data_IF_726231536154
#
_entry.id   IF_726231536154
#
_cell.length_a   1.000
_cell.length_b   1.000
_cell.length_c   1.000
_cell.angle_alpha   90.00
_cell.angle_beta   90.00
_cell.angle_gamma   90.00
#
_symmetry.space_group_name_H-M   'P 1'
#
loop_
_entity.id
_entity.type
_entity.pdbx_description
1 polymer ?
#
# COMPACT_ATOMS: atom_id res chain seq x y z
N UNK A 1 7.84 6.72 5.65
CA UNK A 1 7.09 5.59 4.73
C UNK A 1 6.76 4.61 5.86
N UNK A 2 5.88 3.86 5.90
CA UNK A 2 5.08 2.57 7.13
C UNK A 2 6.92 1.85 6.87
N UNK A 3 7.34 1.85 7.85
CA UNK A 3 8.19 0.74 8.59
C UNK A 3 9.76 1.28 8.28
N UNK A 4 10.03 2.33 7.41
CA UNK A 4 10.92 2.52 7.15
C UNK A 4 12.49 2.43 7.79
N UNK A 5 12.37 3.10 9.69
CA UNK A 5 13.22 3.16 10.73
C UNK A 5 13.68 1.22 10.93
N UNK A 6 12.75 0.48 11.32
CA UNK A 6 12.71 -1.11 11.48
C UNK A 6 13.54 -1.46 9.78
N UNK A 7 13.10 -1.15 8.65
CA UNK A 7 13.21 -2.39 7.63
C UNK A 7 15.09 -1.68 7.50
N UNK A 8 15.49 -0.37 7.68
CA UNK A 8 16.45 0.56 7.21
C UNK A 8 17.95 -0.42 8.35
N UNK A 9 17.60 -0.93 9.44
CA UNK A 9 17.88 -1.52 10.51
C UNK A 9 18.22 -3.16 10.00
N UNK A 10 17.24 -3.39 9.58
CA UNK A 10 17.07 -5.07 9.21
C UNK A 10 17.96 -5.36 8.40
N UNK A 11 18.06 -4.43 7.20
CA UNK A 11 18.56 -4.41 5.68
C UNK A 11 20.08 -4.43 6.36
N UNK A 12 20.42 -3.45 6.94
CA UNK A 12 21.75 -3.21 7.32
C UNK A 12 22.64 -4.83 7.77
N UNK A 13 21.53 -5.29 8.47
CA UNK A 13 22.12 -6.41 9.34
C UNK A 13 21.93 -7.82 8.58
N UNK A 14 20.99 -7.80 7.56
CA UNK A 14 20.87 -8.96 6.58
C UNK A 14 22.09 -8.39 5.43
N UNK A 15 22.67 -7.88 4.94
CA UNK A 15 23.50 -6.65 4.03
C UNK A 15 25.08 -7.45 4.79
N UNK A 16 25.09 -7.16 6.06
CA UNK A 16 26.49 -7.81 7.03
C UNK A 16 26.71 -9.32 6.92
N UNK A 17 25.53 -9.77 7.02
CA UNK A 17 25.77 -11.57 7.26
C UNK A 17 25.78 -11.73 5.36
N UNK A 18 25.56 -11.18 4.46
CA UNK A 18 25.19 -11.29 2.91
C UNK A 18 26.95 -11.27 2.35
N UNK A 19 27.46 -10.47 3.33
CA UNK A 19 28.88 -9.93 3.01
C UNK A 19 29.84 -11.51 3.51
N UNK A 20 29.54 -12.46 4.61
CA UNK A 20 29.89 -13.35 4.62
C UNK A 20 29.84 -14.52 3.82
N UNK A 21 30.77 -15.38 3.34
CA UNK A 21 30.53 -16.44 2.52
C UNK A 21 30.11 -17.53 2.65
N UNK A 22 30.68 -18.03 4.01
CA UNK A 22 30.27 -19.18 4.81
C UNK A 22 29.11 -18.12 6.55
N UNK A 23 28.36 -18.84 6.91
CA UNK A 23 27.93 -18.15 8.17
C UNK A 23 28.05 -19.80 9.29
N UNK A 24 28.38 -19.27 10.57
CA UNK A 24 28.76 -19.93 11.56
C UNK A 24 27.45 -19.97 12.42
N UNK A 25 26.80 -20.34 13.39
CA UNK A 25 26.14 -20.30 14.54
C UNK A 25 26.72 -18.81 15.12
N UNK A 26 27.59 -18.66 15.76
CA UNK A 26 28.13 -17.41 16.12
C UNK A 26 27.61 -16.17 15.10
N UNK A 27 27.81 -16.27 13.79
CA UNK A 27 27.29 -15.02 12.94
C UNK A 27 25.85 -15.00 13.17
N UNK A 28 24.80 -16.26 13.00
CA UNK A 28 23.34 -16.06 12.87
C UNK A 28 23.07 -15.36 14.38
N UNK A 29 23.90 -15.90 15.62
CA UNK A 29 23.30 -15.31 16.73
C UNK A 29 23.89 -13.92 17.38
N UNK A 30 24.46 -13.24 16.24
CA UNK A 30 25.18 -11.83 15.85
C UNK A 30 24.27 -11.32 15.49
N UNK A 31 23.71 -12.00 14.53
CA UNK A 31 22.63 -10.70 13.49
C UNK A 31 20.83 -11.10 13.97
N UNK A 32 21.06 -11.95 14.77
CA UNK A 32 19.71 -12.09 15.70
C UNK A 32 19.54 -11.19 16.62
N UNK A 33 20.67 -11.14 17.31
CA UNK A 33 20.75 -9.47 18.41
C UNK A 33 20.43 -8.39 17.98
N UNK A 34 20.76 -7.87 16.72
CA UNK A 34 20.89 -7.13 15.82
C UNK A 34 19.21 -6.61 15.32
N UNK A 35 18.82 -7.87 14.93
CA UNK A 35 17.42 -8.50 14.65
C UNK A 35 16.37 -7.84 16.15
N UNK A 36 17.03 -8.48 17.27
CA UNK A 36 16.22 -8.27 18.17
C UNK A 36 16.12 -6.50 18.70
N UNK A 37 17.71 -5.73 18.75
CA UNK A 37 17.56 -4.78 18.88
C UNK A 37 16.53 -3.55 18.31
N UNK A 38 16.58 -4.20 16.75
CA UNK A 38 15.71 -3.40 15.87
C UNK A 38 14.27 -3.27 16.04
N UNK A 39 13.73 -4.90 16.20
CA UNK A 39 12.57 -4.97 16.70
C UNK A 39 11.55 -4.24 18.39
N UNK A 40 12.36 -4.41 19.16
CA UNK A 40 12.53 -3.78 20.28
C UNK A 40 12.31 -1.73 20.06
N UNK A 41 13.28 -1.40 19.22
CA UNK A 41 13.75 0.25 19.05
C UNK A 41 11.92 0.59 17.72
N UNK A 42 11.66 -0.29 17.49
CA UNK A 42 10.34 -0.05 16.74
C UNK A 42 9.26 -0.40 17.29
N UNK A 43 9.13 -0.51 19.10
CA UNK A 43 7.91 -0.75 19.74
C UNK A 43 7.50 -2.06 19.97
N UNK A 44 8.26 -3.44 19.37
CA UNK A 44 7.24 -4.63 19.10
C UNK A 44 7.74 -5.16 20.70
N UNK A 45 6.35 -5.20 21.36
CA UNK A 45 7.08 -6.07 23.15
C UNK A 45 8.22 -6.64 23.09
N UNK A 46 8.40 -6.87 24.29
CA UNK A 46 9.40 -7.61 24.84
C UNK A 46 8.94 -9.69 24.65
N UNK A 47 8.06 -9.73 24.68
CA UNK A 47 7.64 -11.06 24.82
C UNK A 47 8.07 -11.78 23.40
N UNK A 48 7.21 -10.49 22.39
CA UNK A 48 6.91 -11.44 21.13
C UNK A 48 8.43 -11.24 20.67
N UNK A 49 9.10 -10.10 21.01
CA UNK A 49 10.50 -10.28 20.75
C UNK A 49 11.29 -11.40 20.28
N UNK A 50 11.43 -11.81 21.59
CA UNK A 50 11.96 -12.80 22.56
C UNK A 50 11.52 -14.12 21.90
N UNK A 51 10.22 -14.40 21.66
CA UNK A 51 9.64 -15.98 21.15
C UNK A 51 10.13 -15.94 19.53
N UNK A 52 9.59 -14.86 18.70
CA UNK A 52 10.53 -14.25 17.72
C UNK A 52 12.27 -15.03 17.31
N UNK A 53 12.38 -14.58 18.29
CA UNK A 53 14.08 -14.38 17.76
C UNK A 53 14.58 -15.46 18.10
N UNK A 54 13.73 -16.22 19.03
CA UNK A 54 14.32 -18.00 19.83
C UNK A 54 13.72 -18.65 18.23
N UNK A 55 12.53 -18.50 17.71
CA UNK A 55 11.65 -19.40 16.71
C UNK A 55 12.82 -19.46 15.31
N UNK A 56 13.27 -17.96 15.05
CA UNK A 56 14.07 -17.70 13.54
C UNK A 56 15.75 -18.18 14.09
N UNK A 57 16.21 -18.19 15.80
CA UNK A 57 17.29 -18.83 15.81
C UNK A 57 17.90 -19.98 15.45
N UNK A 58 16.62 -20.73 16.34
CA UNK A 58 16.30 -22.22 15.99
C UNK A 58 16.58 -22.91 14.91
N UNK A 59 15.62 -22.11 13.77
CA UNK A 59 15.56 -22.36 12.52
C UNK A 59 16.84 -21.93 11.57
N UNK A 60 17.53 -21.00 11.75
CA UNK A 60 18.49 -20.44 11.39
C UNK A 60 20.50 -21.51 11.41
N UNK A 61 20.18 -21.76 12.89
CA UNK A 61 21.42 -22.78 13.14
C UNK A 61 21.01 -24.19 12.82
N UNK A 62 20.12 -24.58 12.01
CA UNK A 62 20.06 -25.97 11.74
C UNK A 62 21.53 -26.21 10.03
N UNK A 63 21.85 -27.92 10.56
CA UNK A 63 22.77 -27.96 9.31
C UNK A 63 22.27 -27.22 8.11
N UNK A 64 21.17 -27.53 7.52
CA UNK A 64 20.37 -27.52 6.23
C UNK A 64 20.92 -25.87 5.77
N UNK A 65 21.00 -24.89 6.53
CA UNK A 65 20.91 -23.63 6.26
C UNK A 65 22.66 -23.06 6.16
N UNK A 66 23.06 -23.47 7.35
CA UNK A 66 24.54 -23.47 7.62
C UNK A 66 25.68 -23.95 6.28
N UNK A 67 25.27 -24.75 5.81
CA UNK A 67 25.85 -25.80 4.73
C UNK A 67 25.40 -25.15 3.65
N UNK A 68 24.20 -24.85 3.05
CA UNK A 68 23.70 -24.01 2.19
C UNK A 68 24.76 -23.00 1.52
N UNK A 69 24.54 -23.46 -0.17
CA UNK A 69 25.11 -22.25 -1.03
C UNK A 69 24.99 -21.14 -0.78
N UNK A 70 24.03 -20.82 -0.36
CA UNK A 70 23.55 -19.23 -0.01
C UNK A 70 22.57 -18.82 1.58
N UNK A 71 23.48 -19.32 2.58
CA UNK A 71 23.08 -19.42 3.98
C UNK A 71 22.28 -18.12 4.22
N UNK A 72 23.18 -16.63 3.69
CA UNK A 72 22.39 -15.62 3.96
C UNK A 72 21.30 -14.93 3.55
N UNK A 73 20.66 -15.97 2.45
CA UNK A 73 19.55 -15.71 1.78
C UNK A 73 18.53 -16.95 2.47
N UNK A 74 19.06 -17.80 3.20
CA UNK A 74 17.80 -18.77 3.73
C UNK A 74 17.55 -18.04 4.80
N UNK A 75 17.93 -17.59 5.72
CA UNK A 75 18.43 -16.75 6.87
C UNK A 75 17.26 -15.64 6.60
N UNK A 76 17.40 -14.86 5.60
CA UNK A 76 16.38 -13.77 5.28
C UNK A 76 14.87 -14.50 5.08
N UNK A 77 14.70 -15.62 4.41
CA UNK A 77 13.67 -16.31 3.81
C UNK A 77 13.01 -16.98 4.99
N UNK A 78 14.07 -17.31 6.24
CA UNK A 78 12.97 -18.32 7.39
C UNK A 78 12.53 -16.79 8.40
N UNK A 79 12.89 -15.56 7.59
CA UNK A 79 12.87 -14.40 8.82
C UNK A 79 11.68 -13.81 8.49
N UNK A 80 11.43 -13.80 6.69
CA UNK A 80 10.28 -13.36 5.85
C UNK A 80 9.54 -14.01 6.41
N UNK A 81 9.11 -15.50 6.35
CA UNK A 81 8.63 -16.61 6.97
C UNK A 81 7.74 -16.55 8.41
N UNK A 82 8.51 -16.10 9.37
CA UNK A 82 8.67 -16.25 10.53
C UNK A 82 7.76 -14.49 10.89
N UNK A 83 8.12 -13.74 10.17
CA UNK A 83 7.22 -12.15 10.24
C UNK A 83 5.61 -12.28 9.49
N UNK A 84 5.78 -13.04 8.53
CA UNK A 84 4.34 -13.66 8.04
C UNK A 84 3.64 -13.87 8.97
N UNK A 85 4.19 -15.14 9.69
CA UNK A 85 2.82 -15.88 10.57
C UNK A 85 3.09 -14.94 11.78
N UNK A 86 3.98 -14.23 12.27
CA UNK A 86 3.28 -13.68 13.14
C UNK A 86 2.59 -12.32 12.96
N UNK A 87 2.45 -12.22 11.66
CA UNK A 87 1.67 -11.12 11.49
C UNK A 87 0.18 -11.63 11.25
N UNK A 88 0.21 -12.89 11.45
CA UNK A 88 -1.20 -13.67 10.93
C UNK A 88 -1.34 -14.92 9.90
N UNK A 89 0.14 -14.89 9.12
CA UNK A 89 -0.25 -16.09 7.49
C UNK A 89 -0.65 -15.57 6.83
N UNK A 90 -1.90 -15.18 6.87
CA UNK A 90 -2.71 -14.87 5.65
C UNK A 90 -3.39 -13.65 5.82
N UNK A 91 -4.17 -12.94 4.18
CA UNK A 91 -5.02 -12.15 4.49
C UNK A 91 -6.37 -12.46 5.19
N UNK A 92 -7.08 -11.44 6.04
CA UNK A 92 -8.47 -11.96 6.46
C UNK A 92 -9.40 -11.20 6.14
N UNK A 93 -10.39 -11.78 5.28
CA UNK A 93 -11.76 -10.96 4.97
C UNK A 93 -12.66 -10.65 6.30
N UNK A 94 -13.76 -9.10 5.74
CA UNK A 94 -14.75 -9.28 6.70
C UNK A 94 -15.46 -10.47 6.47
N UNK A 95 -16.27 -10.78 7.50
CA UNK A 95 -17.28 -11.82 7.62
C UNK A 95 -18.33 -11.32 7.20
N UNK A 96 -19.34 -12.09 5.93
CA UNK A 96 -20.53 -11.18 5.34
C UNK A 96 -21.77 -12.15 5.96
N UNK A 97 -22.74 -11.35 6.02
CA UNK A 97 -24.04 -12.15 6.70
C UNK A 97 -24.67 -12.77 5.27
N UNK A 98 -24.73 -13.92 6.09
CA UNK A 98 -26.11 -15.52 4.84
C UNK A 98 -26.73 -14.90 4.43
N UNK A 99 -27.78 -13.72 5.51
CA UNK A 99 -29.48 -13.34 4.98
C UNK A 99 -28.93 -11.60 5.66
N UNK A 100 -29.93 -11.09 4.72
CA UNK A 100 -29.82 -9.50 5.34
C UNK A 100 -28.71 -8.58 4.72
N UNK A 101 -28.08 -7.61 5.40
CA UNK A 101 -27.29 -6.68 5.61
C UNK A 101 -26.40 -7.59 6.22
N UNK A 102 -24.79 -6.83 5.73
CA UNK A 102 -23.56 -7.15 7.12
C UNK A 102 -23.42 -6.03 7.56
N UNK A 103 -23.41 -6.10 9.14
CA UNK A 103 -23.46 -5.41 10.12
C UNK A 103 -21.87 -5.39 10.39
N UNK A 104 -21.09 -4.36 9.89
CA UNK A 104 -20.07 -3.79 10.54
C UNK A 104 -19.94 -2.74 11.43
N UNK A 105 -19.39 -3.14 12.98
CA UNK A 105 -19.50 -2.23 13.77
C UNK A 105 -17.96 -1.84 13.89
N UNK A 106 -18.10 -0.37 13.70
CA UNK A 106 -16.34 0.29 14.04
C UNK A 106 -15.94 0.85 15.11
N UNK A 107 -15.49 0.31 16.41
CA UNK A 107 -14.90 0.69 17.87
C UNK A 107 -13.88 0.54 17.76
N UNK A 108 -13.03 1.70 18.69
CA UNK A 108 -11.72 2.19 19.56
C UNK A 108 -11.76 3.03 19.94
N UNK A 109 -10.69 4.16 19.85
CA UNK A 109 -10.44 5.23 21.18
C UNK A 109 -10.88 6.53 20.06
N UNK A 110 -10.98 7.55 20.97
CA UNK A 110 -11.05 9.05 20.14
C UNK A 110 -10.00 9.45 19.12
N UNK A 111 -10.01 9.82 18.12
CA UNK A 111 -8.84 10.05 17.70
C UNK A 111 -8.49 8.94 16.60
N UNK A 112 -8.49 7.44 16.50
CA UNK A 112 -7.99 6.16 16.56
C UNK A 112 -8.28 6.16 14.49
N UNK A 113 -9.43 6.92 14.29
CA UNK A 113 -9.61 7.39 12.73
C UNK A 113 -10.70 6.71 12.02
N UNK A 114 -11.94 6.22 13.19
CA UNK A 114 -12.98 5.38 13.08
C UNK A 114 -14.21 5.71 11.68
N UNK A 115 -14.60 7.38 12.27
CA UNK A 115 -15.47 7.87 11.12
C UNK A 115 -14.51 7.70 10.10
N UNK A 116 -13.19 8.33 9.55
CA UNK A 116 -12.79 7.97 8.11
C UNK A 116 -12.51 6.62 7.69
N UNK A 117 -12.09 5.81 8.53
CA UNK A 117 -12.18 4.20 7.95
C UNK A 117 -12.99 3.87 7.86
N UNK A 118 -14.43 3.86 8.27
CA UNK A 118 -15.66 3.54 8.35
C UNK A 118 -15.97 3.87 6.60
N UNK A 119 -15.90 5.25 6.28
CA UNK A 119 -16.16 5.65 4.92
C UNK A 119 -15.17 5.23 4.14
N UNK A 120 -14.15 4.75 4.38
CA UNK A 120 -12.87 4.16 3.20
C UNK A 120 -13.25 2.97 3.09
N UNK A 121 -13.05 2.23 4.26
CA UNK A 121 -13.97 0.98 3.79
C UNK A 121 -15.32 0.92 3.54
N UNK A 122 -16.33 1.70 3.15
CA UNK A 122 -17.55 1.63 2.55
C UNK A 122 -17.21 2.18 0.78
N UNK A 123 -16.43 2.89 0.95
CA UNK A 123 -15.67 2.93 -0.68
C UNK A 123 -14.96 1.39 -1.38
N UNK A 124 -14.28 1.20 -0.47
CA UNK A 124 -13.93 0.05 -0.53
C UNK A 124 -14.53 -1.17 -1.31
N UNK A 125 -15.65 -1.43 -0.21
CA UNK A 125 -16.18 -2.61 -0.39
C UNK A 125 -17.24 -2.32 -1.50
N UNK A 126 -17.83 -0.63 -2.16
CA UNK A 126 -18.72 -0.69 -3.11
C UNK A 126 -17.52 -0.90 -4.20
N UNK A 127 -16.59 -0.03 -4.37
CA UNK A 127 -15.77 -0.06 -5.72
C UNK A 127 -15.15 -1.34 -6.09
N UNK A 128 -14.64 -2.50 -4.84
CA UNK A 128 -14.17 -3.62 -5.23
C UNK A 128 -14.73 -5.06 -5.24
N UNK A 129 -16.04 -4.67 -4.53
CA UNK A 129 -16.72 -5.97 -3.89
C UNK A 129 -18.18 -5.78 -5.18
N UNK A 130 -18.89 -4.26 -5.53
CA UNK A 130 -20.23 -4.25 -5.62
C UNK A 130 -20.77 -3.81 -4.30
N UNK A 131 -20.76 -3.77 -3.47
CA UNK A 131 -21.44 -3.45 -2.20
C UNK A 131 -22.42 -2.15 -2.30
N UNK A 132 -23.60 -2.30 -1.86
CA UNK A 132 -24.16 -0.96 -1.49
C UNK A 132 -23.97 -0.34 -0.14
N UNK A 133 -22.80 -0.38 0.65
CA UNK A 133 -22.96 0.19 1.49
C UNK A 133 -23.55 1.35 2.45
N UNK A 134 -24.36 1.82 3.59
CA UNK A 134 -24.77 2.47 4.29
C UNK A 134 -24.13 2.75 5.67
N UNK A 135 -23.59 3.89 5.49
CA UNK A 135 -23.07 4.46 6.91
C UNK A 135 -23.62 5.15 7.94
N UNK A 136 -23.67 4.95 9.18
CA UNK A 136 -24.50 4.94 10.10
C UNK A 136 -23.72 5.89 11.39
N UNK A 137 -24.03 7.63 11.99
CA UNK A 137 -23.47 7.72 12.82
C UNK A 137 -24.42 7.51 13.99
N UNK A 138 -23.62 6.74 14.80
CA UNK A 138 -23.75 6.44 16.72
C UNK A 138 -22.91 7.37 17.15
N UNK A 139 -22.09 7.74 16.57
CA UNK A 139 -21.43 9.31 17.87
C UNK A 139 -22.22 10.14 17.54
N UNK A 140 -23.07 10.22 18.58
CA UNK A 140 -23.85 11.36 18.76
C UNK A 140 -23.62 12.35 20.09
N UNK A 141 -22.27 12.05 20.71
CA UNK A 141 -21.98 12.91 21.66
C UNK A 141 -21.33 14.22 21.31
N UNK A 142 -20.64 13.63 19.91
CA UNK A 142 -19.86 15.10 18.80
C UNK A 142 -20.65 15.56 17.90
N UNK A 143 -21.28 16.47 17.68
CA UNK A 143 -22.37 17.16 16.69
C UNK A 143 -21.19 17.06 15.30
N UNK A 144 -20.00 17.38 15.63
CA UNK A 144 -19.40 17.26 14.03
C UNK A 144 -19.37 16.12 13.77
N UNK A 145 -19.39 15.04 14.50
CA UNK A 145 -18.73 13.69 14.11
C UNK A 145 -19.87 13.37 13.10
N UNK A 146 -21.11 13.73 13.41
CA UNK A 146 -21.96 13.40 12.53
C UNK A 146 -21.88 13.91 11.32
N UNK A 147 -21.87 15.31 11.01
CA UNK A 147 -21.27 15.85 10.11
C UNK A 147 -19.86 16.18 9.08
N UNK A 148 -19.20 15.22 10.02
CA UNK A 148 -17.78 14.68 9.68
C UNK A 148 -18.63 14.03 8.56
N UNK A 149 -19.16 12.31 9.15
CA UNK A 149 -19.56 11.15 8.27
C UNK A 149 -19.96 11.78 7.34
N UNK A 150 -21.44 12.48 6.90
CA UNK A 150 -21.99 12.97 6.13
C UNK A 150 -21.07 13.51 4.69
N UNK A 151 -19.79 14.71 5.51
CA UNK A 151 -19.34 14.85 4.60
C UNK A 151 -18.53 14.17 3.63
N UNK A 152 -17.62 13.04 4.58
CA UNK A 152 -16.97 11.83 3.72
C UNK A 152 -17.75 10.61 2.87
N UNK A 153 -19.06 10.64 3.64
CA UNK A 153 -19.65 10.04 2.73
C UNK A 153 -20.20 10.33 1.23
N UNK A 154 -20.73 11.62 1.96
CA UNK A 154 -20.82 12.39 0.08
C UNK A 154 -19.71 12.53 -0.70
N UNK A 155 -18.80 12.22 -0.23
CA UNK A 155 -17.76 12.64 -1.10
C UNK A 155 -17.55 11.45 -1.96
N UNK A 156 -17.64 10.11 -1.21
CA UNK A 156 -17.71 9.01 -1.90
C UNK A 156 -19.42 8.33 -2.73
N UNK A 157 -20.37 9.24 -2.74
CA UNK A 157 -21.33 9.11 -2.87
C UNK A 157 -22.00 7.73 -2.36
N UNK A 158 -21.81 7.46 -1.08
CA UNK A 158 -22.18 6.49 0.01
C UNK A 158 -23.28 7.56 0.85
N UNK A 159 -24.72 6.66 0.89
CA UNK A 159 -25.71 7.90 1.98
C UNK A 159 -24.96 7.33 3.15
N UNK A 160 -25.67 8.24 4.19
CA UNK A 160 -25.42 8.47 5.87
C UNK A 160 -26.96 8.34 6.24
N UNK A 161 -26.96 7.19 7.14
CA UNK A 161 -28.34 7.32 8.05
C UNK A 161 -27.71 7.66 9.82
N UNK A 162 -28.95 8.95 9.81
CA UNK A 162 -28.08 9.37 11.08
C UNK A 162 -29.73 10.04 11.84
N UNK A 163 -30.24 9.89 13.23
CA UNK A 163 -31.22 10.31 14.16
C UNK A 163 -30.75 11.58 14.81
N UNK A 164 -29.93 12.36 14.12
CA UNK A 164 -29.27 13.65 15.50
C UNK A 164 -28.97 12.98 17.12
N UNK A 165 -29.28 13.62 17.78
CA UNK A 165 -28.80 13.23 19.35
C UNK A 165 -29.65 12.07 19.60
N UNK A 166 -30.19 11.33 19.01
CA UNK A 166 -30.94 9.76 19.24
C UNK A 166 -29.82 8.83 20.41
N UNK A 167 -30.29 8.03 20.96
CA UNK A 167 -29.59 6.53 21.47
C UNK A 167 -29.07 5.98 20.92
N UNK A 168 -27.62 5.75 20.73
CA UNK A 168 -26.94 4.81 19.52
C UNK A 168 -27.60 3.28 19.40
N UNK A 169 -28.19 2.29 20.48
CA UNK A 169 -28.66 1.48 20.51
C UNK A 169 -29.97 1.56 19.20
N UNK A 170 -31.00 2.92 19.29
CA UNK A 170 -32.04 3.00 18.86
C UNK A 170 -31.65 3.37 17.31
N UNK A 171 -30.44 4.09 17.05
CA UNK A 171 -29.97 4.63 15.57
C UNK A 171 -29.84 3.45 15.33
N UNK A 172 -28.49 2.24 15.99
CA UNK A 172 -28.61 1.10 15.26
C UNK A 172 -29.69 -0.05 14.79
N UNK A 173 -30.78 -0.16 15.67
CA UNK A 173 -31.30 -0.80 15.32
C UNK A 173 -32.46 -0.16 14.29
N UNK A 174 -33.00 1.07 14.24
CA UNK A 174 -33.57 2.14 12.91
C UNK A 174 -32.51 1.52 11.44
N UNK A 175 -31.22 2.21 11.71
CA UNK A 175 -30.40 1.96 10.69
C UNK A 175 -30.40 0.36 9.54
N UNK A 176 -29.96 -0.57 10.44
CA UNK A 176 -30.51 -1.90 10.13
C UNK A 176 -32.15 -1.94 9.50
N UNK A 177 -33.43 -1.52 10.03
CA UNK A 177 -34.31 -1.56 8.92
C UNK A 177 -34.35 -0.43 7.71
N UNK A 178 -33.90 0.21 8.12
CA UNK A 178 -33.35 1.63 6.90
C UNK A 178 -32.78 0.03 5.82
N UNK A 179 -32.03 0.24 6.11
CA UNK A 179 -30.71 -0.90 5.51
C UNK A 179 -31.49 -1.88 4.53
N UNK A 180 -32.34 -2.66 5.04
CA UNK A 180 -33.11 -3.70 4.19
C UNK A 180 -34.47 -3.04 3.63
N UNK A 181 -34.96 -2.04 3.74
CA UNK A 181 -36.09 -1.46 3.06
C UNK A 181 -35.72 -1.25 1.98
N UNK A 182 -34.50 -0.18 2.02
CA UNK A 182 -33.48 0.11 0.83
C UNK A 182 -32.64 -0.63 -0.08
N UNK A 183 -32.38 -1.82 0.48
CA UNK A 183 -31.82 -2.58 -0.58
C UNK A 183 -30.27 -2.21 -0.48
N UNK A 184 -29.70 -1.68 0.97
CA UNK A 184 -28.42 -1.88 1.42
C UNK A 184 -28.11 -2.97 1.52
N UNK A 185 -26.80 -3.83 1.39
CA UNK A 185 -25.95 -5.48 1.77
C UNK A 185 -24.89 -5.03 2.75
N UNK A 186 -25.10 -4.05 2.89
CA UNK A 186 -23.87 -3.86 4.24
C UNK A 186 -24.08 -2.32 4.68
N UNK A 187 -23.97 -2.25 6.28
CA UNK A 187 -24.10 -1.40 6.97
C UNK A 187 -22.83 -1.45 7.89
N UNK A 188 -22.27 -0.16 7.97
CA UNK A 188 -21.11 0.26 8.70
C UNK A 188 -21.55 1.47 9.74
N UNK A 189 -21.37 0.95 11.24
CA UNK A 189 -21.70 1.13 12.22
C UNK A 189 -21.00 1.90 12.97
N UNK A 190 -20.81 3.47 12.45
CA UNK A 190 -19.44 4.74 13.33
C UNK A 190 -19.65 4.71 14.77
N UNK A 191 -19.08 4.02 15.64
CA UNK A 191 -19.61 4.34 16.92
C UNK A 191 -19.18 5.48 17.58
N UNK A 192 -19.36 6.07 18.94
CA UNK A 192 -18.66 6.54 20.20
C UNK A 192 -17.01 6.57 19.95
N UNK A 193 -16.09 7.23 20.09
CA UNK A 193 -14.94 6.98 21.01
C UNK A 193 -14.55 8.28 21.96
N UNK A 194 -13.97 7.83 23.25
CA UNK A 194 -13.46 8.25 24.18
C UNK A 194 -12.01 8.28 24.19
N UNK A 195 -11.49 9.36 24.99
CA UNK A 195 -9.85 9.26 24.95
C UNK A 195 -9.41 8.34 25.92
N UNK A 196 -10.08 7.43 26.74
CA UNK A 196 -9.79 6.76 27.34
C UNK A 196 -10.97 5.37 28.11
N UNK A 197 -10.55 4.27 27.84
CA UNK A 197 -11.21 3.21 27.81
C UNK A 197 -11.85 2.86 28.83
N UNK A 198 -12.93 3.58 29.66
CA UNK A 198 -14.10 3.82 30.53
C UNK A 198 -15.28 2.86 30.31
N UNK A 199 -15.80 2.52 31.94
CA UNK A 199 -17.18 1.57 31.80
C UNK A 199 -18.11 1.92 30.83
N UNK A 200 -18.52 3.27 31.09
CA UNK A 200 -19.69 3.88 30.26
C UNK A 200 -20.04 3.42 28.93
N UNK A 201 -18.02 3.67 28.37
CA UNK A 201 -18.14 3.54 26.50
C UNK A 201 -18.31 1.92 26.54
N UNK A 202 -17.86 1.03 27.28
CA UNK A 202 -17.93 -0.44 26.97
C UNK A 202 -19.25 -1.21 27.72
N UNK A 203 -19.88 -0.20 28.07
CA UNK A 203 -21.22 -0.95 28.28
C UNK A 203 -22.25 0.01 27.13
N UNK A 204 -22.37 0.68 26.82
CA UNK A 204 -22.79 1.26 25.33
C UNK A 204 -22.43 0.85 24.16
N UNK A 205 -21.05 -0.15 24.07
CA UNK A 205 -20.57 -0.90 22.86
C UNK A 205 -21.30 -1.92 22.48
N UNK A 206 -21.66 -2.56 24.31
CA UNK A 206 -22.05 -3.91 24.56
C UNK A 206 -23.55 -3.59 24.19
N UNK A 207 -23.94 -2.71 24.57
CA UNK A 207 -25.24 -2.67 24.48
C UNK A 207 -25.78 -2.69 22.94
N UNK A 208 -25.03 -1.69 22.22
CA UNK A 208 -25.21 -1.89 20.56
C UNK A 208 -24.99 -3.32 20.21
N UNK A 209 -24.07 -4.32 20.76
CA UNK A 209 -23.68 -5.50 20.12
C UNK A 209 -24.72 -6.40 20.28
N UNK A 210 -25.46 -5.99 20.94
CA UNK A 210 -26.47 -6.47 22.20
C UNK A 210 -28.12 -6.90 21.20
N UNK A 211 -27.99 -5.73 20.43
CA UNK A 211 -28.93 -5.07 20.00
C UNK A 211 -29.00 -5.90 18.30
N UNK A 212 -27.61 -5.46 17.65
CA UNK A 212 -27.84 -5.54 16.22
C UNK A 212 -27.14 -6.75 16.02
N UNK A 213 -26.74 -7.30 16.89
CA UNK A 213 -25.85 -8.74 16.32
C UNK A 213 -24.49 -8.70 15.55
N UNK A 214 -23.71 -7.60 15.25
CA UNK A 214 -22.72 -7.40 13.94
C UNK A 214 -22.26 -8.35 13.57
N UNK A 215 -22.18 -8.42 12.59
CA UNK A 215 -21.31 -9.74 11.49
C UNK A 215 -19.90 -9.78 12.20
N UNK A 216 -19.40 -8.28 12.17
CA UNK A 216 -17.43 -7.85 12.15
C UNK A 216 -18.04 -6.90 13.20
N UNK A 217 -16.79 -7.08 14.29
CA UNK A 217 -16.58 -6.10 15.11
C UNK A 217 -15.14 -5.55 14.81
N UNK A 218 -14.46 -4.24 14.57
CA UNK A 218 -13.17 -4.36 13.48
C UNK A 218 -13.26 -2.90 14.69
N UNK A 219 -12.32 -3.09 15.35
CA UNK A 219 -11.25 -2.45 16.27
C UNK A 219 -10.32 -1.43 15.35
N UNK A 220 -10.37 0.17 15.79
CA UNK A 220 -9.64 0.74 14.92
C UNK A 220 -8.23 1.39 15.64
N UNK A 221 -7.47 1.18 15.09
CA UNK A 221 -6.52 1.57 15.91
C UNK A 221 -5.02 2.35 15.23
N UNK A 222 -5.02 3.26 15.68
CA UNK A 222 -3.91 4.63 15.42
C UNK A 222 -2.33 3.61 15.39
N UNK A 223 -1.68 3.17 14.14
CA UNK A 223 -0.22 2.28 14.46
C UNK A 223 0.94 3.38 15.28
N UNK A 224 0.85 4.71 15.25
CA UNK A 224 1.89 5.28 15.84
C UNK A 224 1.93 5.32 17.14
N UNK A 225 0.54 4.98 18.17
CA UNK A 225 0.49 5.07 19.63
C UNK A 225 1.03 3.77 20.37
N UNK A 226 1.78 2.87 19.44
CA UNK A 226 2.84 1.69 19.87
C UNK A 226 2.06 0.87 20.87
N UNK A 227 2.87 0.40 21.84
CA UNK A 227 1.92 -0.09 22.96
C UNK A 227 0.75 0.09 23.40
N UNK A 228 0.08 1.64 23.48
CA UNK A 228 -0.94 2.08 24.09
C UNK A 228 -2.03 1.27 23.33
N UNK A 229 -1.73 1.14 21.80
CA UNK A 229 -2.34 0.30 20.71
C UNK A 229 -2.68 -0.97 21.39
N UNK A 230 -1.64 -1.59 22.09
CA UNK A 230 -1.62 -2.55 22.32
C UNK A 230 -2.62 -3.04 23.02
N UNK A 231 -2.70 -2.19 24.31
CA UNK A 231 -3.38 -2.25 25.34
C UNK A 231 -4.74 -2.04 25.16
N UNK A 232 -4.66 -1.12 24.28
CA UNK A 232 -6.32 -0.57 23.79
C UNK A 232 -7.08 -1.88 23.40
N UNK A 233 -5.78 -2.53 22.36
CA UNK A 233 -6.65 -3.77 21.74
C UNK A 233 -7.04 -4.99 22.33
N UNK A 234 -6.15 -5.28 23.95
CA UNK A 234 -6.83 -6.43 24.44
C UNK A 234 -7.91 -5.78 25.28
N UNK A 235 -8.16 -4.70 25.64
CA UNK A 235 -9.06 -4.32 26.66
C UNK A 235 -10.55 -4.13 25.67
N UNK A 236 -10.51 -4.02 24.21
CA UNK A 236 -11.62 -4.16 23.40
C UNK A 236 -11.34 -5.34 23.05
N UNK A 237 -11.21 -6.26 23.06
CA UNK A 237 -10.87 -7.88 23.02
C UNK A 237 -11.65 -8.35 23.92
N UNK A 238 -11.39 -8.12 25.06
CA UNK A 238 -11.74 -8.59 26.56
C UNK A 238 -13.13 -8.27 27.08
N UNK A 239 -13.55 -7.41 26.48
CA UNK A 239 -14.54 -6.41 26.84
C UNK A 239 -15.85 -6.72 25.60
N UNK A 240 -15.57 -7.36 24.60
CA UNK A 240 -15.90 -7.18 23.08
C UNK A 240 -16.29 -8.38 22.20
N UNK A 241 -15.09 -8.89 22.52
CA UNK A 241 -14.84 -10.29 21.58
C UNK A 241 -14.60 -9.42 19.89
N UNK A 242 -13.59 -8.39 19.69
CA UNK A 242 -13.34 -7.97 18.15
C UNK A 242 -13.12 -9.52 17.49
N UNK A 243 -13.57 -8.61 16.09
CA UNK A 243 -13.38 -10.07 14.95
C UNK A 243 -12.13 -9.48 14.06
N UNK A 244 -11.56 -8.63 13.89
CA UNK A 244 -10.41 -8.04 13.57
C UNK A 244 -9.77 -6.36 13.82
N UNK A 245 -8.57 -6.31 12.92
CA UNK A 245 -8.27 -4.25 13.46
C UNK A 245 -8.21 -4.06 11.91
N UNK A 246 -8.25 -2.96 12.46
CA UNK A 246 -7.82 -1.88 11.17
C UNK A 246 -6.99 -0.99 11.55
N UNK A 247 -5.89 -0.90 11.08
CA UNK A 247 -4.95 0.10 11.74
C UNK A 247 -4.78 1.36 10.77
N UNK A 248 -4.69 2.27 11.34
CA UNK A 248 -4.67 3.27 10.66
C UNK A 248 -3.22 4.34 10.97
N UNK A 249 -2.93 5.20 9.93
CA UNK A 249 -1.73 6.05 9.89
C UNK A 249 -0.29 6.05 9.89
N UNK A 250 -0.88 4.08 9.31
CA UNK A 250 0.28 3.39 8.81
C UNK A 250 1.84 4.03 8.11
N UNK A 251 1.50 5.53 6.84
CA UNK A 251 2.18 5.80 6.52
C UNK A 251 2.98 6.86 7.24
N UNK A 252 2.05 7.42 8.37
CA UNK A 252 3.00 8.24 9.49
C UNK A 252 3.83 7.12 10.61
N UNK A 253 3.62 5.86 10.40
CA UNK A 253 4.30 5.10 11.31
C UNK A 253 6.02 4.08 10.91
N UNK A 254 6.74 4.73 11.26
CA UNK A 254 7.87 4.75 10.98
C UNK A 254 8.96 3.51 11.88
N UNK A 255 8.10 3.12 12.90
CA UNK A 255 8.28 1.96 13.83
C UNK A 255 8.05 0.55 13.40
N UNK A 256 6.54 0.68 12.82
CA UNK A 256 6.00 -0.40 12.61
C UNK A 256 5.22 -1.64 13.80
N UNK A 257 5.85 -1.75 14.91
CA UNK A 257 6.00 -2.87 15.68
C UNK A 257 4.36 -2.98 16.57
N UNK A 258 3.70 -1.64 16.52
CA UNK A 258 2.11 -1.57 16.40
C UNK A 258 1.33 -3.03 15.68
N UNK A 259 1.89 -3.12 14.76
CA UNK A 259 1.30 -4.37 13.90
C UNK A 259 1.89 -5.92 14.29
N UNK A 260 3.08 -6.35 14.83
CA UNK A 260 3.68 -7.00 15.43
C UNK A 260 2.54 -7.39 16.87
N UNK A 261 2.79 -6.63 17.61
CA UNK A 261 2.54 -6.46 18.91
C UNK A 261 1.10 -6.80 19.03
N UNK A 262 -0.22 -6.04 18.12
CA UNK A 262 -1.01 -6.18 18.48
C UNK A 262 -1.98 -7.75 17.93
N UNK A 263 -1.42 -8.26 17.00
CA UNK A 263 -1.92 -9.80 16.71
C UNK A 263 -0.78 -10.43 17.35
N UNK A 264 -0.08 -10.27 18.13
CA UNK A 264 0.25 -11.50 19.16
C UNK A 264 -0.27 -11.24 20.21
N UNK A 265 -0.39 -10.15 21.04
CA UNK A 265 -1.24 -9.79 21.77
C UNK A 265 -2.87 -10.58 21.64
N UNK A 266 -3.89 -9.91 20.63
CA UNK A 266 -5.15 -10.55 21.18
C UNK A 266 -5.48 -11.34 20.39
N UNK A 267 -4.79 -12.45 19.55
CA UNK A 267 -4.66 -13.20 18.26
C UNK A 267 -5.38 -12.92 17.27
N UNK A 268 -5.84 -11.62 17.08
CA UNK A 268 -6.83 -11.36 16.37
C UNK A 268 -6.52 -10.66 14.68
N UNK A 269 -6.62 -11.54 13.62
CA UNK A 269 -6.07 -10.49 12.45
C UNK A 269 -6.33 -9.30 12.13
N UNK A 270 -5.58 -8.60 11.45
CA UNK A 270 -5.24 -7.54 10.92
C UNK A 270 -5.85 -7.33 9.82
N UNK A 271 -6.77 -6.58 9.37
CA UNK A 271 -8.05 -6.76 7.85
C UNK A 271 -7.60 -5.92 7.66
N UNK A 272 -7.36 -4.88 8.22
CA UNK A 272 -7.19 -3.25 6.61
C UNK A 272 -6.17 -2.46 7.29
N UNK A 273 -5.55 -1.63 6.55
CA UNK A 273 -4.49 -0.99 6.75
C UNK A 273 -4.68 0.71 5.98
N UNK A 274 -4.93 1.37 6.71
CA UNK A 274 -4.85 2.97 6.13
C UNK A 274 -3.34 3.37 5.93
N UNK A 275 -3.47 3.92 4.84
CA UNK A 275 -1.95 4.53 3.92
C UNK A 275 -1.99 5.77 3.76
N UNK A 276 -2.85 6.54 4.14
CA UNK A 276 -2.69 7.92 4.04
C UNK A 276 -3.88 8.66 4.39
N UNK A 277 -3.90 10.17 4.30
CA UNK A 277 -5.04 10.50 4.04
C UNK A 277 -6.29 10.59 3.36
N UNK A 278 -6.04 10.23 2.38
CA UNK A 278 -7.12 10.47 1.16
C UNK A 278 -8.42 9.21 1.06
N UNK A 279 -9.76 9.06 0.84
CA UNK A 279 -10.14 8.42 1.29
C UNK A 279 -10.29 7.20 0.58
N UNK A 280 -9.26 6.69 -0.69
CA UNK A 280 -9.30 5.94 -1.36
C UNK A 280 -7.60 5.03 -0.92
N UNK A 281 -6.89 5.77 0.24
CA UNK A 281 -6.05 5.12 0.61
C UNK A 281 -6.25 4.24 2.23
N UNK A 282 -7.07 2.91 1.88
CA UNK A 282 -6.85 2.30 2.63
C UNK A 282 -7.02 0.53 1.77
N UNK A 283 -6.29 -0.16 2.06
CA UNK A 283 -6.15 -1.64 1.77
C UNK A 283 -6.12 -2.63 2.51
N UNK A 284 -6.37 -3.93 1.78
CA UNK A 284 -6.81 -5.04 2.89
C UNK A 284 -5.01 -5.91 3.19
N UNK A 285 -5.30 -5.69 4.91
CA UNK A 285 -3.81 -6.23 5.00
C UNK A 285 -3.12 -7.82 4.72
N UNK A 286 -1.91 -7.72 4.04
CA UNK A 286 -1.47 -8.76 3.67
C UNK A 286 -0.33 -8.83 4.32
N UNK A 287 -0.45 -9.71 5.35
CA UNK A 287 0.98 -10.29 6.06
C UNK A 287 2.49 -10.82 5.41
N UNK A 288 2.37 -11.10 4.18
CA UNK A 288 3.81 -11.92 3.38
C UNK A 288 4.42 -10.33 2.35
N UNK A 289 3.59 -9.53 2.23
CA UNK A 289 3.49 -8.12 1.78
C UNK A 289 4.75 -7.37 2.67
N UNK A 290 3.67 -7.44 3.91
CA UNK A 290 4.09 -6.74 4.89
C UNK A 290 5.58 -6.70 5.24
N UNK A 291 5.82 -8.24 5.78
CA UNK A 291 6.49 -8.86 5.89
C UNK A 291 7.85 -8.38 5.05
N UNK A 292 7.96 -8.82 3.62
CA UNK A 292 8.83 -7.87 2.20
C UNK A 292 8.60 -6.81 2.10
N UNK A 293 8.00 -5.99 3.04
CA UNK A 293 8.41 -4.35 3.04
C UNK A 293 9.16 -3.86 4.36
N UNK A 294 9.00 -4.59 5.46
CA UNK A 294 10.09 -4.45 6.72
C UNK A 294 11.50 -4.92 6.26
N UNK A 295 11.22 -6.33 5.68
CA UNK A 295 12.94 -6.20 4.99
C UNK A 295 13.06 -5.74 4.02
N UNK A 296 12.74 -4.72 3.09
CA UNK A 296 13.22 -3.76 2.13
C UNK A 296 13.30 -4.64 1.18
N UNK A 297 12.46 -5.75 0.66
CA UNK A 297 12.34 -6.20 -0.37
C UNK A 297 11.34 -5.63 -1.47
N UNK A 298 10.83 -4.70 -0.79
CA UNK A 298 9.74 -4.26 -1.80
C UNK A 298 8.53 -4.93 -1.87
N UNK A 299 6.95 -4.33 -2.41
CA UNK A 299 6.09 -4.75 -2.20
C UNK A 299 5.66 -4.97 -4.38
N UNK A 300 6.20 -5.73 -4.94
CA UNK A 300 6.30 -5.89 -5.92
C UNK A 300 4.38 -6.24 -6.44
N UNK A 301 3.93 -7.46 -5.79
CA UNK A 301 2.36 -8.07 -6.34
C UNK A 301 1.31 -6.46 -5.66
N UNK A 302 1.48 -5.59 -4.79
CA UNK A 302 0.68 -4.56 -4.43
C UNK A 302 0.95 -3.42 -5.67
N UNK A 303 2.12 -3.32 -5.95
CA UNK A 303 2.75 -2.58 -7.24
C UNK A 303 1.57 -2.98 -8.68
N UNK A 304 2.18 -4.06 -8.91
CA UNK A 304 1.41 -4.92 -10.08
C UNK A 304 -0.20 -4.68 -10.24
N UNK A 305 -0.75 -5.16 -9.05
CA UNK A 305 -2.47 -4.90 -8.51
C UNK A 305 -2.84 -3.71 -8.86
N UNK A 306 -2.16 -2.52 -8.13
CA UNK A 306 -2.36 -1.09 -8.18
C UNK A 306 -2.19 -0.33 -9.87
N UNK A 307 -1.44 -1.38 -10.48
CA UNK A 307 -0.97 -1.12 -11.92
C UNK A 307 -2.19 -1.24 -12.36
N UNK A 308 -2.67 -2.71 -12.07
CA UNK A 308 -3.79 -3.52 -13.17
C UNK A 308 -5.15 -2.72 -12.79
N UNK A 309 -5.49 -2.59 -11.69
CA UNK A 309 -6.59 -1.63 -11.26
C UNK A 309 -7.25 -0.37 -12.24
N UNK A 310 -5.58 0.34 -12.65
CA UNK A 310 -5.62 1.54 -13.65
C UNK A 310 -5.84 1.31 -14.56
N UNK A 311 -4.58 0.52 -15.15
CA UNK A 311 -5.00 0.19 -16.73
C UNK A 311 -6.12 -0.24 -17.06
N UNK A 312 -6.48 0.59 -18.00
CA UNK A 312 -7.88 0.10 -18.91
C UNK A 312 -6.97 -0.42 -20.35
N UNK A 313 -6.96 -1.84 -20.15
CA UNK A 313 -6.69 -2.58 -21.57
C UNK A 313 -6.87 -2.37 -22.83
N UNK A 314 -8.08 -1.33 -22.97
CA UNK A 314 -8.02 -0.82 -24.50
C UNK A 314 -6.87 0.66 -24.51
N UNK A 315 -6.68 1.09 -23.60
CA UNK A 315 -5.84 2.28 -23.80
C UNK A 315 -4.31 1.58 -24.07
N UNK A 316 -4.19 0.69 -23.42
CA UNK A 316 -2.74 -0.01 -23.05
C UNK A 316 -2.14 -0.77 -24.61
N UNK A 317 -3.74 -1.24 -25.02
CA UNK A 317 -3.55 -1.90 -26.61
C UNK A 317 -3.12 -1.00 -27.50
N UNK A 318 -3.89 0.43 -27.91
CA UNK A 318 -3.85 1.45 -28.19
C UNK A 318 -2.42 2.30 -28.33
N UNK A 319 -1.62 2.17 -27.23
CA UNK A 319 -0.59 2.21 -26.79
C UNK A 319 0.84 1.82 -27.55
N UNK A 320 0.42 0.22 -26.80
CA UNK A 320 1.04 -0.83 -27.70
C UNK A 320 1.79 -0.82 -28.91
N UNK A 321 0.17 -0.52 -29.84
CA UNK A 321 0.12 -0.13 -31.63
C UNK A 321 0.86 1.19 -31.91
N UNK A 322 0.28 2.19 -30.86
CA UNK A 322 1.51 3.11 -31.00
C UNK A 322 3.02 3.37 -31.14
N UNK A 323 3.44 2.69 -30.12
CA UNK A 323 4.76 2.46 -29.93
C UNK A 323 5.14 1.70 -30.60
N UNK A 324 4.69 0.70 -31.40
CA UNK A 324 4.96 -0.18 -32.26
C UNK A 324 5.03 0.07 -33.46
N UNK A 325 4.40 1.49 -33.88
CA UNK A 325 3.93 2.40 -35.21
C UNK A 325 5.22 3.49 -35.24
N UNK A 326 6.26 3.41 -33.73
CA UNK A 326 6.53 4.57 -33.43
C UNK A 326 6.09 5.94 -33.81
N UNK A 327 4.48 6.02 -33.20
CA UNK A 327 4.12 7.67 -33.33
C UNK A 327 3.35 7.93 -31.85
N UNK A 328 4.46 8.07 -30.92
CA UNK A 328 4.10 8.46 -30.15
C UNK A 328 4.51 9.80 -29.63
N UNK A 329 3.13 10.57 -29.54
CA UNK A 329 2.58 11.76 -29.41
C UNK A 329 2.90 12.48 -27.85
N UNK A 330 3.18 13.89 -28.02
CA UNK A 330 2.90 14.79 -26.58
C UNK A 330 1.84 14.39 -26.12
N UNK A 331 0.19 14.55 -26.65
CA UNK A 331 -0.47 14.29 -25.69
C UNK A 331 -0.37 12.26 -25.19
N UNK A 332 0.18 11.42 -25.89
CA UNK A 332 0.23 9.91 -25.23
C UNK A 332 1.47 10.48 -23.91
N UNK A 333 1.98 11.31 -24.14
CA UNK A 333 3.09 11.61 -23.09
C UNK A 333 2.19 12.23 -22.05
N UNK A 334 1.01 13.07 -22.36
CA UNK A 334 0.43 13.71 -20.80
C UNK A 334 -0.53 12.51 -20.72
N UNK A 335 -0.98 12.04 -21.57
CA UNK A 335 -2.11 10.94 -20.87
C UNK A 335 -1.08 9.77 -20.25
N UNK A 336 -0.04 9.62 -20.04
CA UNK A 336 0.83 8.66 -19.12
C UNK A 336 1.30 9.14 -18.08
N UNK A 337 1.55 10.85 -18.23
CA UNK A 337 1.75 11.98 -17.26
C UNK A 337 0.83 11.93 -15.74
N UNK A 338 -0.39 11.90 -16.33
CA UNK A 338 -2.12 11.58 -15.81
C UNK A 338 -2.51 10.39 -15.34
N UNK A 339 -1.95 9.32 -15.67
CA UNK A 339 -2.03 8.00 -15.26
C UNK A 339 -1.21 8.00 -14.16
N UNK A 340 0.12 8.22 -14.26
CA UNK A 340 1.43 7.80 -13.25
C UNK A 340 0.83 8.98 -11.92
N UNK A 341 0.33 10.17 -12.27
CA UNK A 341 -0.42 11.00 -10.93
C UNK A 341 -1.44 10.28 -10.33
N UNK A 342 -2.63 9.65 -10.93
CA UNK A 342 -3.60 8.52 -10.56
C UNK A 342 -3.58 7.33 -9.82
N UNK A 343 -2.04 6.94 -10.04
CA UNK A 343 -1.49 5.73 -9.10
C UNK A 343 -0.78 6.11 -7.71
N UNK A 344 -1.20 7.78 -7.37
CA UNK A 344 -0.74 8.03 -6.38
C UNK A 344 0.39 8.75 -6.08
N UNK A 345 1.19 9.00 -4.70
CA UNK A 345 2.04 9.82 -4.76
C UNK A 345 3.55 8.85 -5.12
N UNK A 346 4.33 9.62 -5.70
CA UNK A 346 5.30 8.78 -6.29
C UNK A 346 6.54 8.12 -5.19
N UNK A 347 6.52 8.77 -4.22
CA UNK A 347 7.01 8.52 -2.75
C UNK A 347 6.48 7.52 -2.60
N UNK A 348 5.48 6.97 -2.39
CA UNK A 348 5.02 5.75 -2.48
C UNK A 348 5.21 4.51 -3.18
N UNK A 349 5.22 4.91 -3.84
CA UNK A 349 5.46 3.63 -5.37
C UNK A 349 6.88 3.49 -5.29
N UNK A 350 8.03 4.69 -5.23
CA UNK A 350 9.00 4.01 -4.94
C UNK A 350 9.60 3.40 -3.89
N UNK A 351 8.71 3.69 -2.45
CA UNK A 351 8.52 2.04 -1.50
C UNK A 351 7.93 1.12 -1.71
N UNK A 352 7.43 0.81 -2.46
CA UNK A 352 7.04 -0.26 -3.15
C UNK A 352 8.21 -1.35 -3.82
N UNK A 353 8.93 -0.80 -4.41
CA UNK A 353 10.39 -1.04 -5.13
C UNK A 353 11.55 -1.37 -4.56
N UNK A 354 12.55 -2.70 -4.95
CA UNK A 354 13.45 -2.66 -3.99
C UNK A 354 14.28 -2.33 -3.76
N UNK A 355 14.68 -1.77 -2.35
CA UNK A 355 15.83 -0.62 -2.55
C UNK A 355 17.27 -0.44 -3.21
N UNK A 356 17.33 -1.01 -4.47
CA UNK A 356 17.65 -0.37 -5.04
C UNK A 356 17.67 0.66 -6.42
N UNK A 357 16.20 0.02 -6.63
CA UNK A 357 15.30 1.11 -7.92
C UNK A 357 15.23 2.41 -7.00
N UNK A 358 14.21 1.99 -5.47
CA UNK A 358 13.81 3.14 -4.95
C UNK A 358 14.87 4.08 -4.65
N UNK A 359 15.98 4.13 -4.53
CA UNK A 359 17.11 4.90 -4.25
C UNK A 359 17.29 5.78 -5.42
N UNK A 360 16.95 5.13 -6.78
CA UNK A 360 17.51 5.40 -8.26
C UNK A 360 16.32 6.51 -8.59
N UNK A 361 15.22 6.42 -7.86
CA UNK A 361 13.95 7.26 -7.77
C UNK A 361 13.60 8.34 -7.21
N UNK A 362 14.51 8.02 -5.83
CA UNK A 362 14.68 9.17 -5.23
C UNK A 362 16.09 10.56 -4.95
N UNK A 363 16.56 9.49 -5.84
CA UNK A 363 17.68 10.77 -6.13
C UNK A 363 17.10 11.10 -7.71
N UNK A 364 16.11 10.76 -8.41
CA UNK A 364 15.83 11.54 -9.49
C UNK A 364 15.13 12.81 -9.54
N UNK A 365 14.70 12.97 -8.23
CA UNK A 365 14.02 14.14 -7.94
C UNK A 365 12.63 14.46 -8.71
N UNK A 366 12.13 13.40 -9.04
CA UNK A 366 10.64 13.88 -9.96
C UNK A 366 9.98 14.75 -9.11
N UNK A 367 10.44 16.20 -9.13
CA UNK A 367 9.65 17.36 -8.70
C UNK A 367 8.22 17.32 -9.38
N UNK A 368 7.17 17.04 -8.01
CA UNK A 368 5.63 17.63 -8.36
C UNK A 368 5.24 18.68 -9.32
N UNK A 369 6.47 19.89 -9.03
CA UNK A 369 6.38 20.94 -9.77
C UNK A 369 7.05 20.78 -11.12
N UNK A 370 8.21 20.34 -11.47
CA UNK A 370 8.29 19.80 -12.69
C UNK A 370 7.21 18.90 -13.67
N UNK A 371 6.60 18.11 -13.21
CA UNK A 371 5.53 17.81 -13.39
C UNK A 371 4.25 18.59 -13.78
N UNK A 372 4.15 19.43 -12.88
CA UNK A 372 2.91 20.13 -13.01
C UNK A 372 3.69 21.47 -14.19
N UNK A 373 4.29 21.72 -14.33
CA UNK A 373 4.95 22.77 -15.89
C UNK A 373 5.00 21.68 -17.02
N UNK A 374 5.14 20.51 -16.86
CA UNK A 374 5.53 19.77 -17.89
C UNK A 374 4.30 19.88 -18.41
N UNK A 375 2.90 19.43 -17.55
CA UNK A 375 1.27 19.14 -17.89
C UNK A 375 1.30 20.96 -18.67
N UNK A 376 1.57 22.30 -17.84
CA UNK A 376 1.15 22.99 -18.56
C UNK A 376 1.68 23.53 -19.75
N UNK A 377 2.98 23.34 -19.92
CA UNK A 377 3.59 23.33 -21.07
C UNK A 377 2.89 22.62 -22.02
N UNK A 378 2.48 21.36 -22.18
CA UNK A 378 1.80 20.57 -23.49
C UNK A 378 0.04 21.21 -23.13
N UNK A 379 -0.37 21.28 -22.39
CA UNK A 379 -1.71 22.09 -22.09
C UNK A 379 -1.82 23.42 -23.07
N UNK A 380 -0.65 24.07 -22.85
CA UNK A 380 -0.41 25.17 -23.78
C UNK A 380 -0.64 25.06 -25.17
N UNK A 381 -0.46 24.23 -25.84
CA UNK A 381 0.12 23.40 -27.21
C UNK A 381 -1.23 23.34 -27.69
N UNK A 382 -1.15 23.62 -29.10
CA UNK A 382 -2.52 23.64 -29.82
C UNK A 382 -2.57 22.27 -29.97
N UNK A 383 -3.74 20.91 -30.56
CA UNK A 383 -3.45 19.86 -30.95
C UNK A 383 -2.56 19.19 -31.84
N UNK A 384 -2.30 20.34 -33.04
CA UNK A 384 -1.54 19.77 -34.03
C UNK A 384 0.03 19.85 -33.59
N UNK A 385 0.32 20.92 -32.86
CA UNK A 385 1.43 21.15 -31.86
C UNK A 385 1.66 20.13 -31.08
N UNK A 386 1.16 19.25 -30.37
CA UNK A 386 1.22 18.15 -29.46
C UNK A 386 1.23 16.78 -30.18
N UNK A 387 0.55 17.02 -31.62
CA UNK A 387 0.79 14.92 -32.79
C UNK A 387 1.96 16.28 -33.32
N UNK A 388 2.55 16.91 -33.90
CA UNK A 388 3.28 17.04 -34.65
C UNK A 388 4.22 17.90 -33.45
N UNK A 389 5.37 18.06 -32.74
CA UNK A 389 6.70 18.78 -32.23
C UNK A 389 6.87 19.38 -33.57
N UNK A 390 7.31 18.84 -34.51
CA UNK A 390 8.20 19.01 -35.50
C UNK A 390 7.82 20.85 -36.10
N UNK A 391 6.71 21.33 -36.17
CA UNK A 391 6.26 22.46 -36.14
C UNK A 391 6.40 23.64 -35.61
N UNK A 392 7.24 23.25 -33.90
CA UNK A 392 7.42 24.11 -33.21
C UNK A 392 8.40 25.33 -33.35
N UNK A 393 8.38 26.52 -33.99
CA UNK A 393 9.27 27.51 -34.15
C UNK A 393 9.41 28.31 -33.12
N UNK A 394 10.59 29.41 -33.05
CA UNK A 394 10.46 30.36 -31.98
C UNK A 394 9.30 31.02 -31.35
N UNK A 395 8.72 31.24 -32.69
CA UNK A 395 7.44 32.18 -32.38
C UNK A 395 6.41 31.83 -31.20
N UNK A 396 5.97 30.10 -32.23
CA UNK A 396 4.72 29.13 -31.03
C UNK A 396 5.91 28.47 -29.70
N UNK A 397 6.61 28.58 -29.51
CA UNK A 397 7.78 28.45 -28.51
C UNK A 397 7.33 29.87 -27.48
N UNK A 398 7.37 30.55 -27.76
CA UNK A 398 7.40 31.70 -26.71
C UNK A 398 5.88 32.46 -26.32
N UNK A 399 4.90 31.68 -27.11
CA UNK A 399 3.17 31.90 -27.41
C UNK A 399 3.36 30.90 -26.00
N UNK A 400 3.59 29.68 -26.46
CA UNK A 400 3.44 28.57 -25.22
C UNK A 400 3.62 28.64 -24.30
N UNK A 401 5.03 29.11 -24.05
CA UNK A 401 6.00 29.87 -22.58
C UNK A 401 4.98 30.85 -21.84
N UNK A 402 4.95 31.85 -22.72
CA UNK A 402 3.58 33.36 -22.04
C UNK A 402 2.52 32.30 -21.38
N UNK A 403 1.83 31.27 -22.01
CA UNK A 403 0.69 30.90 -22.24
C UNK A 403 0.74 29.66 -20.88
N UNK A 404 1.98 29.24 -20.16
CA UNK A 404 2.04 28.41 -19.38
C UNK A 404 2.75 29.26 -18.24
N UNK A 405 3.01 30.04 -18.29
CA UNK A 405 3.56 31.11 -17.27
C UNK A 405 5.30 30.76 -17.11
N UNK A 406 5.97 29.97 -18.12
CA UNK A 406 7.47 29.62 -18.23
C UNK A 406 8.01 30.18 -18.88
N UNK A 407 9.53 29.93 -19.30
CA UNK A 407 10.43 30.24 -20.01
C UNK A 407 10.50 29.28 -21.46
N UNK A 408 11.29 29.78 -22.41
CA UNK A 408 11.76 29.22 -23.44
C UNK A 408 12.18 28.20 -23.52
N UNK A 409 13.34 28.60 -22.11
CA UNK A 409 14.21 26.90 -21.82
C UNK A 409 13.62 25.67 -21.24
N UNK A 410 12.44 26.05 -20.85
CA UNK A 410 11.81 24.80 -20.60
C UNK A 410 10.89 24.09 -21.44
N UNK A 411 10.32 25.00 -22.18
CA UNK A 411 9.60 24.41 -23.61
C UNK A 411 10.45 23.48 -24.35
N UNK A 412 11.96 23.95 -24.51
CA UNK A 412 13.03 23.63 -25.13
C UNK A 412 13.63 22.34 -24.36
N UNK A 413 13.76 22.31 -22.77
CA UNK A 413 13.87 21.22 -22.21
C UNK A 413 12.87 20.37 -22.50
N UNK A 414 11.75 20.44 -22.63
CA UNK A 414 10.74 19.17 -22.27
C UNK A 414 10.61 18.80 -23.55
N UNK A 415 10.61 19.51 -25.26
CA UNK A 415 10.78 18.84 -26.43
C UNK A 415 12.42 17.87 -26.41
N UNK A 416 13.37 18.24 -25.62
CA UNK A 416 14.89 17.63 -25.62
C UNK A 416 14.69 15.97 -24.98
N UNK A 417 13.79 16.00 -23.73
CA UNK A 417 13.43 14.94 -23.14
C UNK A 417 12.63 13.66 -24.02
N UNK A 418 11.29 14.64 -24.50
CA UNK A 418 10.62 13.66 -25.58
C UNK A 418 11.38 13.38 -26.72
N UNK A 419 12.03 13.83 -27.16
CA UNK A 419 12.86 13.30 -28.36
C UNK A 419 13.65 12.08 -27.89
N UNK A 420 14.32 12.41 -26.38
CA UNK A 420 15.45 11.26 -26.19
C UNK A 420 14.10 9.78 -26.05
N UNK A 421 13.45 10.11 -25.55
CA UNK A 421 12.03 9.39 -24.98
C UNK A 421 11.91 8.43 -26.42
N UNK A 422 11.80 9.22 -27.66
CA UNK A 422 11.12 8.58 -28.99
C UNK A 422 12.52 7.67 -29.47
N UNK A 423 13.61 8.86 -29.08
CA UNK A 423 15.15 7.47 -29.35
C UNK A 423 14.76 6.41 -29.13
N UNK A 424 14.50 6.14 -27.17
CA UNK A 424 15.11 5.44 -26.70
C UNK A 424 14.09 4.05 -27.41
N UNK A 425 13.05 4.55 -27.12
CA UNK A 425 11.02 3.81 -27.79
C UNK A 425 11.20 2.84 -28.91
N UNK A 426 12.63 3.76 -29.88
CA UNK A 426 13.19 3.02 -31.30
C UNK A 426 14.45 2.49 -30.81
N UNK A 427 14.62 2.14 -30.24
CA UNK A 427 16.45 1.30 -30.13
C UNK A 427 15.72 0.33 -29.38
N UNK A 428 14.57 0.10 -28.14
CA UNK A 428 13.53 -0.76 -27.72
C UNK A 428 13.25 -1.85 -28.86
N UNK A 429 12.21 -0.99 -30.19
CA UNK A 429 11.50 -2.05 -30.77
C UNK A 429 12.17 -2.78 -31.97
N UNK A 430 13.39 -2.07 -32.21
CA UNK A 430 15.02 -2.56 -32.81
C UNK A 430 15.93 -3.89 -32.27
N UNK A 431 15.23 -4.22 -31.25
CA UNK A 431 16.37 -5.26 -30.26
C UNK A 431 17.84 -5.06 -29.89
N UNK A 432 17.91 -3.78 -30.28
CA UNK A 432 19.40 -3.62 -29.81
C UNK A 432 19.55 -2.87 -28.40
N UNK A 433 19.90 -3.65 -27.64
CA UNK A 433 20.28 -3.20 -26.07
C UNK A 433 21.89 -2.59 -25.78
N UNK A 434 22.34 -2.39 -26.75
CA UNK A 434 23.72 -2.32 -26.76
C UNK A 434 23.92 -0.36 -26.45
N UNK A 435 23.15 0.59 -26.43
CA UNK A 435 23.55 2.11 -26.30
C UNK A 435 22.88 2.69 -25.83
N UNK A 436 22.49 2.32 -23.94
CA UNK A 436 21.67 3.11 -22.85
C UNK A 436 23.23 3.75 -22.35
N UNK A 437 23.09 4.66 -22.44
CA UNK A 437 24.27 5.36 -21.46
C UNK A 437 23.72 5.02 -19.32
N UNK A 438 24.24 4.36 -18.85
CA UNK A 438 23.92 4.49 -17.62
C UNK A 438 23.57 3.32 -17.01
N UNK A 439 23.74 2.16 -17.97
CA UNK A 439 23.49 0.75 -17.43
C UNK A 439 24.26 -0.07 -17.67
N UNK A 440 25.43 0.33 -17.72
CA UNK A 440 27.08 -0.48 -17.73
C UNK A 440 27.33 -1.50 -16.32
N UNK A 441 26.86 -2.41 -16.46
CA UNK A 441 27.05 -3.09 -14.94
C UNK A 441 26.30 -4.22 -15.06
N UNK A 442 25.37 -5.39 -15.47
CA UNK A 442 25.11 -6.07 -15.15
C UNK A 442 25.70 -7.63 -15.77
N UNK A 443 26.76 -8.30 -15.27
CA UNK A 443 27.31 -9.60 -15.54
C UNK A 443 26.35 -10.64 -15.42
N UNK A 444 26.07 -11.52 -16.20
CA UNK A 444 25.05 -12.76 -16.35
C UNK A 444 24.22 -12.55 -17.31
N UNK A 445 23.83 -12.59 -18.49
CA UNK A 445 22.56 -13.56 -19.52
C UNK A 445 23.29 -13.34 -20.36
N UNK A 446 24.66 -14.21 -20.61
CA UNK A 446 25.04 -14.68 -21.69
C UNK A 446 24.27 -15.72 -22.58
N UNK A 447 23.91 -14.82 -23.73
CA UNK A 447 23.05 -16.07 -24.64
C UNK A 447 24.00 -17.20 -25.34
N UNK A 448 22.87 -18.47 -24.55
CA UNK A 448 23.68 -19.52 -25.39
C UNK A 448 23.26 -19.82 -26.86
N UNK A 449 25.02 -19.84 -27.35
CA UNK A 449 24.67 -20.54 -28.77
C UNK A 449 23.83 -21.98 -28.52
N UNK A 450 22.75 -22.36 -29.45
CA UNK A 450 22.12 -23.13 -30.02
C UNK A 450 22.96 -23.77 -30.90
N UNK A 451 23.81 -24.92 -30.83
CA UNK A 451 24.49 -25.47 -31.63
C UNK A 451 23.74 -26.43 -32.55
N UNK A 452 23.72 -25.99 -34.04
CA UNK A 452 22.65 -26.57 -35.00
C UNK A 452 23.41 -28.20 -34.56
N UNK A 453 22.55 -29.00 -34.73
CA UNK A 453 23.54 -30.48 -34.95
C UNK A 453 23.42 -30.62 -36.53
N UNK A 454 24.64 -30.87 -37.04
CA UNK A 454 24.14 -31.26 -38.56
C UNK A 454 24.40 -32.54 -38.77
N UNK A 455 23.09 -32.75 -39.79
CA UNK A 455 23.17 -34.32 -40.46
C UNK A 455 24.48 -34.61 -41.06
N UNK A 456 25.09 -35.57 -40.53
CA UNK A 456 26.16 -36.47 -41.45
C UNK A 456 25.14 -37.82 -42.20
N UNK A 457 25.78 -37.55 -43.49
CA UNK A 457 24.85 -38.82 -44.64
C UNK A 457 26.16 -39.45 -44.28
N UNK A 458 25.73 -40.66 -44.52
CA UNK A 458 26.10 -42.37 -44.66
C UNK A 458 27.54 -42.06 -46.33
N UNK A 459 28.17 -42.75 -45.86
CA UNK A 459 28.59 -43.84 -47.17
C UNK A 459 30.05 -44.99 -46.27
N UNK A 460 29.34 -46.16 -46.75
CA UNK A 460 30.20 -47.42 -46.96
C UNK A 460 30.06 -48.20 -45.22
#
# INVERSE_FOLDING_TARGET
MAFEGLSEKLNQTFKRLRGKGRLTEADVRAGMREVRLALLEADVSYKVVKDFVAQVTERCVGADVLDSLTPAQQVVKIVNEELTKLMGGSSAKIATASKGPTVVMMVGLQGAGKTTNAAKLAGLMRRQFGKRPLLVACDVYRPAAITQLQVVGGQLDIPVFEMGQSEPVHIAEEAIRYAKDHGHDMVFLDTAGRLHIDEKLMDELKAVKAAVHPNEILLVVDAMTGQDAVNAASAFDEALGIDGVVLTKLDGDARGGAALSIRAATGKPIKFAGTGEKLDMIEQFHPDRMASRILGMGDMLTFIEKAEQQYDEAQAKKLEEKLRKNRLTLSDYLDQLEQLQKMGDLSQIAGMLPGGLSKQLDNAQLDEKQMAHTKAIILSMTPQERENPQILNASRKKRIAAGCGLQVMDVNRLLKGFEMLQQMTKSMAKGNFRGIPGMGGMPGMGGGRMHSFGRKKRFK
#
